data_IF_491535139464
#
_entry.id   IF_491535139464
#
_cell.length_a   1.000
_cell.length_b   1.000
_cell.length_c   1.000
_cell.angle_alpha   90.00
_cell.angle_beta   90.00
_cell.angle_gamma   90.00
#
_symmetry.space_group_name_H-M   'P 1'
#
loop_
_entity.id
_entity.type
_entity.pdbx_description
1 polymer ?
#
# COMPACT_ATOMS: atom_id res chain seq x y z
N UNK A 1 -7.84 -0.39 14.41
CA UNK A 1 -6.21 -0.69 13.88
C UNK A 1 -5.43 0.51 14.51
N UNK A 2 -4.34 0.92 14.80
CA UNK A 2 -3.39 2.07 14.80
C UNK A 2 -2.68 1.38 13.09
N UNK A 3 -1.87 2.61 12.97
CA UNK A 3 -1.28 2.58 11.07
C UNK A 3 0.30 1.95 12.05
N UNK A 4 0.85 1.69 11.32
CA UNK A 4 2.08 1.34 11.64
C UNK A 4 3.11 2.60 11.53
N UNK A 5 3.54 2.52 12.39
CA UNK A 5 4.96 3.92 12.06
C UNK A 5 5.82 3.41 11.25
N UNK A 6 6.09 3.91 9.43
CA UNK A 6 6.77 3.39 8.60
C UNK A 6 7.96 4.46 8.56
N UNK A 7 9.40 4.02 8.11
CA UNK A 7 10.25 4.46 7.51
C UNK A 7 10.04 4.71 5.95
N UNK A 8 11.04 6.38 5.46
CA UNK A 8 10.87 6.20 4.21
C UNK A 8 11.44 7.47 3.49
N UNK A 9 12.12 7.30 2.25
CA UNK A 9 12.90 8.06 1.52
C UNK A 9 12.58 8.64 0.01
N UNK A 10 12.50 9.82 0.16
CA UNK A 10 12.25 10.66 -1.78
C UNK A 10 13.78 10.30 -1.77
N UNK A 11 13.57 10.10 -3.12
CA UNK A 11 14.85 9.76 -3.84
C UNK A 11 14.80 10.72 -5.35
N UNK A 12 15.51 11.50 -5.89
CA UNK A 12 15.30 12.32 -7.29
C UNK A 12 14.64 13.60 -6.77
N UNK A 13 14.81 14.89 -7.78
CA UNK A 13 14.88 16.00 -8.07
C UNK A 13 13.77 16.25 -8.19
N UNK A 14 14.03 16.48 -10.08
CA UNK A 14 12.98 16.87 -10.98
C UNK A 14 11.80 15.48 -11.15
N UNK A 15 12.09 14.53 -11.03
CA UNK A 15 11.31 13.17 -10.84
C UNK A 15 11.77 12.66 -9.85
N UNK A 16 10.67 12.49 -8.43
CA UNK A 16 10.24 11.94 -7.41
C UNK A 16 9.71 10.25 -7.45
N UNK A 17 10.05 9.98 -7.07
CA UNK A 17 9.92 8.25 -6.00
C UNK A 17 9.96 8.51 -4.55
N UNK A 18 8.87 7.62 -3.59
CA UNK A 18 8.81 7.30 -2.35
C UNK A 18 9.64 5.94 -2.34
N UNK A 19 10.66 5.74 -1.76
CA UNK A 19 10.84 4.71 -1.34
C UNK A 19 10.42 4.47 0.54
N UNK A 20 9.88 3.29 0.66
CA UNK A 20 9.40 2.62 2.15
C UNK A 20 9.86 1.40 2.31
N UNK A 21 10.55 1.84 3.57
CA UNK A 21 10.66 0.26 4.40
C UNK A 21 10.13 -0.37 5.08
N UNK A 22 10.21 -1.79 4.80
CA UNK A 22 9.06 -2.72 5.65
C UNK A 22 9.66 -3.28 6.68
N UNK A 23 9.53 -3.10 8.19
CA UNK A 23 9.59 -4.17 9.07
C UNK A 23 8.84 -5.26 9.13
N UNK A 24 9.42 -6.64 9.12
CA UNK A 24 8.66 -7.93 9.18
C UNK A 24 7.16 -7.49 9.75
N UNK A 25 5.72 -7.99 9.21
CA UNK A 25 4.87 -7.75 9.42
C UNK A 25 4.22 -6.27 9.25
N UNK A 26 5.04 -5.50 8.54
CA UNK A 26 4.42 -3.82 8.08
C UNK A 26 3.51 -4.44 6.88
N UNK A 27 2.79 -3.28 6.44
CA UNK A 27 1.97 -3.44 5.58
C UNK A 27 1.75 -1.78 4.96
N UNK A 28 2.12 -1.79 3.47
CA UNK A 28 1.91 -0.62 3.13
C UNK A 28 0.76 -0.17 1.76
N UNK A 29 -0.29 0.69 2.18
CA UNK A 29 -1.37 0.06 1.18
C UNK A 29 -0.94 1.58 -0.04
N UNK A 30 -1.13 1.26 -1.22
CA UNK A 30 -0.94 2.17 -2.25
C UNK A 30 -1.69 2.20 -3.61
N UNK A 31 -1.73 2.74 -4.32
CA UNK A 31 -2.87 2.83 -5.73
C UNK A 31 -2.26 2.52 -6.64
N UNK A 32 -3.55 1.60 -7.65
CA UNK A 32 -2.54 0.90 -8.35
C UNK A 32 -2.30 1.71 -9.34
N UNK A 33 -0.69 0.90 -9.87
CA UNK A 33 -0.08 1.04 -10.70
C UNK A 33 1.05 2.23 -10.37
N UNK A 34 0.84 3.09 -8.81
CA UNK A 34 2.10 3.75 -7.95
C UNK A 34 3.49 3.22 -7.69
N UNK A 35 3.10 1.52 -7.77
CA UNK A 35 4.79 1.05 -7.48
C UNK A 35 5.51 0.79 -8.59
N UNK A 36 6.40 1.18 -8.24
CA UNK A 36 7.94 1.33 -8.98
C UNK A 36 8.81 0.18 -9.51
N UNK A 37 9.04 -0.55 -8.37
CA UNK A 37 9.62 -1.53 -7.75
C UNK A 37 9.69 -2.05 -6.15
N UNK A 38 10.24 -3.32 -5.75
CA UNK A 38 9.84 -3.96 -4.77
C UNK A 38 11.47 -4.89 -4.66
N UNK A 39 11.56 -5.19 -3.43
CA UNK A 39 12.94 -5.98 -2.69
C UNK A 39 12.24 -7.28 -2.70
N UNK A 40 13.36 -8.65 -2.77
CA UNK A 40 12.73 -9.55 -2.47
C UNK A 40 12.37 -10.01 -0.78
N UNK A 41 11.58 -10.82 -0.48
CA UNK A 41 10.52 -11.19 0.25
C UNK A 41 9.34 -9.97 0.48
N UNK A 42 9.26 -9.06 -0.09
CA UNK A 42 7.96 -8.19 -0.16
C UNK A 42 6.87 -9.20 -0.73
N UNK A 43 5.82 -9.32 -0.21
CA UNK A 43 5.00 -9.75 -0.37
C UNK A 43 3.95 -8.54 -0.86
N UNK A 44 2.94 -9.04 -2.52
CA UNK A 44 1.93 -8.09 -3.27
C UNK A 44 0.83 -8.80 -3.33
N UNK A 45 -0.39 -7.90 -2.66
CA UNK A 45 -1.57 -8.36 -2.87
C UNK A 45 -2.66 -7.59 -3.25
N UNK A 46 -3.28 -7.26 -4.45
CA UNK A 46 -4.32 -6.62 -5.56
C UNK A 46 -5.51 -6.75 -4.09
N UNK A 47 -5.76 -6.07 -3.58
CA UNK A 47 -7.27 -5.77 -3.14
C UNK A 47 -8.01 -4.37 -3.82
N UNK A 48 -9.70 -5.21 -3.63
CA UNK A 48 -10.17 -3.88 -4.48
C UNK A 48 -11.15 -3.31 -3.48
N UNK A 49 -11.32 -2.00 -3.55
CA UNK A 49 -11.59 -0.61 -2.25
C UNK A 49 -10.16 -0.04 -2.45
N UNK A 50 -10.60 0.59 -0.74
CA UNK A 50 -9.60 1.93 -0.37
C UNK A 50 -8.23 1.20 -0.03
N UNK A 51 -8.56 -0.61 0.79
CA UNK A 51 -7.96 -0.86 1.95
C UNK A 51 -7.94 -0.38 2.97
N UNK A 52 -8.72 0.46 3.72
CA UNK A 52 -8.78 1.31 5.39
C UNK A 52 -9.40 0.09 5.76
N UNK A 53 -10.22 -0.65 4.93
CA UNK A 53 -11.05 -1.81 6.36
C UNK A 53 -10.85 -3.20 5.83
N UNK A 54 -10.25 -3.63 6.65
CA UNK A 54 -9.99 -5.24 6.12
C UNK A 54 -11.15 -5.94 6.04
N UNK A 55 -12.29 -5.77 7.31
CA UNK A 55 -13.79 -6.27 7.63
C UNK A 55 -14.38 -6.14 6.96
N UNK A 56 -14.26 -5.31 5.68
CA UNK A 56 -15.29 -5.29 4.13
C UNK A 56 -15.76 -6.10 4.09
N UNK A 57 -17.24 -6.48 3.94
CA UNK A 57 -17.73 -7.84 3.58
C UNK A 57 -18.27 -7.62 1.94
N UNK A 58 -18.07 -8.34 1.03
CA UNK A 58 -18.30 -8.46 -0.52
C UNK A 58 -19.32 -7.17 -0.98
N UNK A 59 -20.30 -7.22 -0.50
CA UNK A 59 -21.21 -6.56 -0.76
C UNK A 59 -21.00 -5.17 -0.59
N UNK A 60 -19.92 -4.46 0.38
CA UNK A 60 -19.24 -3.22 0.60
C UNK A 60 -18.22 -2.88 -0.42
N UNK A 61 -17.41 -3.85 -0.56
CA UNK A 61 -16.43 -3.79 -1.55
C UNK A 61 -16.92 -3.07 -3.35
N UNK A 62 -18.24 -3.76 -3.57
CA UNK A 62 -18.35 -3.57 -4.70
C UNK A 62 -19.19 -2.09 -4.58
N UNK A 63 -19.81 -1.62 -3.78
CA UNK A 63 -20.24 -0.19 -3.17
C UNK A 63 -19.21 0.62 -3.43
N UNK A 64 -18.48 0.51 -2.69
CA UNK A 64 -16.88 1.26 -2.61
C UNK A 64 -16.54 1.55 -3.73
N UNK A 65 -16.83 1.01 -4.93
CA UNK A 65 -15.58 0.61 -6.29
C UNK A 65 -16.34 1.28 -7.12
N UNK A 66 -17.91 2.02 -6.96
CA UNK A 66 -18.92 3.18 -7.78
C UNK A 66 -17.89 4.61 -7.38
#
# INVERSE_FOLDING_TARGET
MNSHEIDYKIIGDDIQLVEVELDPQETVIAEAGAMLYMEEGIQFETKMGDGSDPNQGLMGKIFSAG
#
